data_IF_350173288476
#
_entry.id   IF_350173288476
#
_cell.length_a   1.000
_cell.length_b   1.000
_cell.length_c   1.000
_cell.angle_alpha   90.00
_cell.angle_beta   90.00
_cell.angle_gamma   90.00
#
_symmetry.space_group_name_H-M   'P 1'
#
loop_
_entity.id
_entity.type
_entity.pdbx_description
1 polymer ?
#
# COMPACT_ATOMS: atom_id res chain seq x y z
N UNK A 1 28.77 -19.96 0.81
CA UNK A 1 28.56 -19.16 1.45
C UNK A 1 27.09 -18.74 2.45
N UNK A 2 26.78 -19.40 3.33
CA UNK A 2 25.06 -18.85 3.96
C UNK A 2 24.77 -17.55 4.53
N UNK A 3 24.18 -16.62 3.85
CA UNK A 3 23.80 -15.43 3.96
C UNK A 3 22.86 -15.76 5.23
N UNK A 4 23.70 -15.36 6.77
CA UNK A 4 23.07 -15.12 8.19
C UNK A 4 22.17 -13.56 7.73
N UNK A 5 20.85 -14.35 8.17
CA UNK A 5 19.88 -12.94 7.88
C UNK A 5 19.68 -12.71 9.62
N UNK A 6 20.03 -11.55 9.68
CA UNK A 6 19.15 -11.29 11.12
C UNK A 6 18.02 -11.12 11.76
N UNK A 7 17.58 -11.79 12.46
CA UNK A 7 16.09 -12.17 13.01
C UNK A 7 16.12 -10.53 14.17
N UNK A 8 15.11 -9.68 13.49
CA UNK A 8 15.02 -8.02 13.68
C UNK A 8 13.94 -9.11 15.20
N UNK A 9 14.25 -8.38 16.83
CA UNK A 9 12.87 -8.39 17.17
C UNK A 9 11.96 -7.79 17.25
N UNK A 10 10.88 -8.44 17.80
CA UNK A 10 9.47 -8.03 17.55
C UNK A 10 9.07 -6.80 18.22
N UNK A 11 9.47 -6.40 18.75
CA UNK A 11 9.53 -4.98 20.00
C UNK A 11 9.64 -3.67 18.49
N UNK A 12 10.99 -4.50 18.09
CA UNK A 12 11.43 -3.05 17.04
C UNK A 12 10.87 -3.21 15.52
N UNK A 13 10.23 -4.56 15.28
CA UNK A 13 9.43 -4.90 14.18
C UNK A 13 8.32 -4.00 14.01
N UNK A 14 7.42 -3.49 14.89
CA UNK A 14 6.31 -3.53 15.17
C UNK A 14 6.39 -1.57 14.75
N UNK A 15 7.60 -0.72 15.20
CA UNK A 15 7.39 0.57 14.64
C UNK A 15 8.28 0.74 13.44
N UNK A 16 9.06 -0.75 12.94
CA UNK A 16 9.17 -0.91 11.81
C UNK A 16 8.19 -0.41 10.57
N UNK A 17 6.89 -1.45 10.79
CA UNK A 17 6.08 -1.60 10.48
C UNK A 17 4.60 -0.65 10.21
N UNK A 18 4.91 0.60 11.37
CA UNK A 18 3.60 1.49 11.94
C UNK A 18 3.33 2.57 10.89
N UNK A 19 3.47 1.92 9.13
CA UNK A 19 2.49 2.95 8.26
C UNK A 19 1.85 1.29 7.28
N UNK A 20 1.20 1.43 8.12
CA UNK A 20 0.30 0.84 6.47
C UNK A 20 -0.03 1.93 5.47
N UNK A 21 -0.10 2.01 4.56
CA UNK A 21 -0.52 2.55 3.76
C UNK A 21 -1.49 2.04 2.88
N UNK A 22 -2.48 1.13 3.43
CA UNK A 22 -3.65 0.48 2.79
C UNK A 22 -4.99 1.41 2.87
N UNK A 23 -4.76 3.30 3.68
CA UNK A 23 -5.49 3.39 4.13
C UNK A 23 -6.05 4.39 2.48
N UNK A 24 -4.93 4.80 1.53
CA UNK A 24 -5.32 5.05 0.04
C UNK A 24 -5.66 3.76 -0.84
N UNK A 25 -5.11 2.33 -0.82
CA UNK A 25 -5.75 1.37 -1.35
C UNK A 25 -7.24 0.86 -0.85
N UNK A 26 -7.26 1.10 0.01
CA UNK A 26 -8.80 0.21 0.61
C UNK A 26 -9.67 1.27 0.40
N UNK A 27 -9.24 2.68 0.40
CA UNK A 27 -9.99 3.87 -0.30
C UNK A 27 -10.42 3.75 -1.58
N UNK A 28 -9.82 3.17 -2.68
CA UNK A 28 -10.04 2.46 -4.10
C UNK A 28 -10.83 1.54 -3.96
N UNK A 29 -10.63 0.42 -3.26
CA UNK A 29 -11.67 -1.28 -3.16
C UNK A 29 -13.12 -0.94 -2.92
N UNK A 30 -13.16 -0.09 -1.82
CA UNK A 30 -14.80 0.72 -1.36
C UNK A 30 -14.99 1.35 -2.40
N UNK A 31 -14.28 2.26 -3.32
CA UNK A 31 -15.22 3.08 -4.75
C UNK A 31 -15.67 2.05 -5.57
N UNK A 32 -14.47 1.26 -5.79
CA UNK A 32 -15.15 -0.10 -6.96
C UNK A 32 -16.03 -0.63 -6.27
N UNK A 33 -16.61 -1.54 -5.42
CA UNK A 33 -17.84 -1.92 -4.71
C UNK A 33 -18.47 -0.89 -4.82
N UNK A 34 -18.45 0.31 -4.06
CA UNK A 34 -20.14 1.11 -4.56
C UNK A 34 -19.97 1.46 -5.93
N UNK A 35 -19.21 1.63 -6.99
CA UNK A 35 -19.40 1.37 -8.72
C UNK A 35 -20.31 0.38 -9.01
N UNK A 36 -20.07 -0.69 -8.65
CA UNK A 36 -20.30 -1.93 -9.25
C UNK A 36 -21.96 -1.97 -8.66
N UNK A 37 -22.25 -1.75 -7.16
CA UNK A 37 -23.58 -1.83 -6.21
C UNK A 37 -24.15 -0.54 -7.26
N UNK A 38 -23.66 0.69 -7.53
CA UNK A 38 -24.67 1.93 -8.09
C UNK A 38 -25.26 1.43 -9.34
N UNK A 39 -26.77 1.63 -9.30
CA UNK A 39 -27.63 1.65 -10.25
C UNK A 39 -27.32 3.37 -11.14
N UNK A 40 -27.22 4.30 -10.46
CA UNK A 40 -27.19 5.42 -11.06
C UNK A 40 -26.36 5.51 -12.31
N UNK A 41 -25.39 5.53 -12.47
CA UNK A 41 -24.49 5.49 -14.16
C UNK A 41 -25.19 4.57 -15.07
N UNK A 42 -24.77 5.46 -16.35
CA UNK A 42 -24.44 4.32 -17.45
C UNK A 42 -24.04 3.45 -17.58
N UNK A 43 -23.96 2.12 -18.31
CA UNK A 43 -22.67 1.42 -18.22
C UNK A 43 -21.63 1.36 -19.11
N UNK A 44 -21.79 2.49 -19.98
CA UNK A 44 -20.43 2.87 -20.31
C UNK A 44 -19.37 3.78 -19.18
N UNK A 45 -20.44 4.78 -18.70
CA UNK A 45 -19.46 5.88 -17.58
C UNK A 45 -19.27 4.82 -16.41
N UNK A 46 -19.72 3.62 -15.66
CA UNK A 46 -18.98 2.34 -15.41
C UNK A 46 -18.24 1.97 -15.56
N UNK A 47 -18.18 1.45 -17.11
CA UNK A 47 -16.45 1.15 -17.39
C UNK A 47 -15.65 1.87 -17.26
N UNK A 48 -15.60 3.27 -18.12
CA UNK A 48 -15.04 4.17 -17.71
C UNK A 48 -13.83 4.25 -16.40
N UNK A 49 -14.94 4.60 -15.20
CA UNK A 49 -14.81 4.89 -14.14
C UNK A 49 -13.97 3.63 -12.91
N UNK A 50 -14.34 2.22 -13.62
CA UNK A 50 -14.20 0.94 -13.46
C UNK A 50 -12.35 1.21 -13.93
N UNK A 51 -12.35 1.21 -15.24
CA UNK A 51 -11.29 1.11 -15.40
C UNK A 51 -10.05 2.35 -15.08
N UNK A 52 -10.21 3.11 -14.92
CA UNK A 52 -9.71 4.13 -13.85
C UNK A 52 -9.17 3.75 -12.47
N UNK A 53 -9.67 3.34 -11.98
CA UNK A 53 -9.50 3.18 -10.39
C UNK A 53 -9.30 1.97 -10.25
N UNK A 54 -9.29 0.74 -11.52
CA UNK A 54 -8.18 -0.39 -11.58
C UNK A 54 -6.73 -0.31 -11.78
N UNK A 55 -6.53 1.20 -12.69
CA UNK A 55 -5.47 1.34 -13.05
C UNK A 55 -4.84 1.79 -11.94
N UNK A 56 -5.41 2.97 -11.07
CA UNK A 56 -4.93 3.10 -9.63
C UNK A 56 -4.71 2.36 -8.84
N UNK A 57 -5.46 1.69 -8.39
CA UNK A 57 -5.21 0.40 -7.75
C UNK A 57 -3.91 -0.69 -7.98
N UNK A 58 -3.46 -0.61 -9.18
CA UNK A 58 -2.70 -1.46 -9.52
C UNK A 58 -1.33 -0.95 -9.63
N UNK A 59 -1.08 0.20 -9.63
CA UNK A 59 -0.07 1.46 -9.64
C UNK A 59 0.21 1.37 -8.18
N UNK A 60 -0.69 1.96 -7.32
CA UNK A 60 -0.44 1.58 -5.84
C UNK A 60 0.33 0.36 -5.06
N UNK A 61 -0.46 -1.05 -5.48
CA UNK A 61 0.03 -2.01 -5.18
C UNK A 61 1.26 -2.50 -5.48
N UNK A 62 2.05 -1.83 -7.11
CA UNK A 62 2.59 -2.29 -7.84
C UNK A 62 4.26 -1.33 -7.54
N UNK A 63 3.69 -0.46 -7.05
CA UNK A 63 5.12 0.69 -6.42
C UNK A 63 5.78 0.09 -5.80
N UNK A 64 7.11 -0.43 -5.43
CA UNK A 64 7.91 -0.68 -4.27
C UNK A 64 8.04 0.10 -3.55
N UNK A 65 7.47 -0.17 -2.32
CA UNK A 65 7.75 1.40 -0.69
C UNK A 65 9.32 1.73 -1.12
N UNK A 66 9.54 2.67 -0.87
CA UNK A 66 11.10 3.65 -1.00
C UNK A 66 11.70 2.81 0.18
N UNK A 67 12.86 2.73 0.02
CA UNK A 67 13.80 2.07 1.41
C UNK A 67 13.57 3.03 2.48
N UNK A 68 12.72 2.66 3.54
CA UNK A 68 13.40 3.65 4.48
C UNK A 68 14.74 4.28 5.34
N UNK A 69 15.25 5.37 4.82
CA UNK A 69 16.39 5.90 5.32
C UNK A 69 16.59 5.61 7.15
N UNK A 70 17.18 4.80 7.66
CA UNK A 70 17.78 4.75 8.95
C UNK A 70 18.87 5.56 9.23
N UNK A 71 18.98 6.64 10.05
CA UNK A 71 20.03 7.29 10.44
C UNK A 71 20.59 6.13 11.58
N UNK A 72 21.74 6.11 11.37
CA UNK A 72 22.80 5.08 12.71
C UNK A 72 23.16 6.52 13.57
N UNK A 73 22.26 7.02 14.80
CA UNK A 73 23.15 7.48 15.95
C UNK A 73 24.34 6.94 16.39
N UNK A 74 25.86 6.95 16.09
CA UNK A 74 26.52 6.94 17.07
C UNK A 74 27.06 7.74 18.39
N UNK A 75 26.42 6.82 19.50
CA UNK A 75 26.69 7.03 20.62
C UNK A 75 27.75 7.31 20.94
N UNK A 76 28.23 8.74 20.99
CA UNK A 76 29.56 8.63 21.37
C UNK A 76 30.33 8.26 22.64
N UNK A 77 30.41 7.36 23.38
CA UNK A 77 31.04 6.84 24.70
C UNK A 77 32.54 7.26 24.63
#
# INVERSE_FOLDING_TARGET
>A
MSKRMAVVPEELATSYFSKTPDAGLHDIESKIENLLHASSYSDDAKAKLLSQLILKYRHMVSEPKPPVRVTIEEENS
#
